data_IF_377096998752
#
_entry.id   IF_377096998752
#
_cell.length_a   1.000
_cell.length_b   1.000
_cell.length_c   1.000
_cell.angle_alpha   90.00
_cell.angle_beta   90.00
_cell.angle_gamma   90.00
#
_symmetry.space_group_name_H-M   'P 1'
#
loop_
_entity.id
_entity.type
_entity.pdbx_description
1 polymer ?
#
# COMPACT_ATOMS: atom_id res chain seq x y z
N UNK A 1 -57.80 -17.04 73.45
CA UNK A 1 -58.47 -17.55 72.33
C UNK A 1 -57.73 -16.93 71.55
N UNK A 2 -56.42 -16.94 70.76
CA UNK A 2 -55.90 -16.32 69.67
C UNK A 2 -55.42 -17.42 68.57
N UNK A 3 -56.20 -17.86 67.75
CA UNK A 3 -55.42 -19.10 66.52
C UNK A 3 -54.75 -18.42 65.50
N UNK A 4 -53.73 -18.64 65.09
CA UNK A 4 -52.68 -17.92 64.17
C UNK A 4 -53.11 -18.55 62.77
N UNK A 5 -52.98 -17.42 61.93
CA UNK A 5 -53.69 -17.59 60.41
C UNK A 5 -51.66 -18.40 59.50
N UNK A 6 -51.86 -19.19 59.23
CA UNK A 6 -50.71 -20.22 58.08
C UNK A 6 -50.95 -19.13 56.85
N UNK A 7 -49.62 -18.51 56.45
CA UNK A 7 -49.60 -18.09 55.34
C UNK A 7 -49.09 -18.69 54.11
N UNK A 8 -49.87 -18.55 53.42
CA UNK A 8 -49.68 -19.92 52.17
C UNK A 8 -48.79 -19.33 51.74
N UNK A 9 -47.63 -19.95 51.62
CA UNK A 9 -46.24 -19.51 50.87
C UNK A 9 -46.62 -19.95 49.03
N UNK A 10 -46.06 -18.55 48.03
CA UNK A 10 -46.68 -19.11 46.40
C UNK A 10 -45.98 -19.39 46.20
N UNK A 11 -45.14 -20.25 44.82
CA UNK A 11 -44.33 -20.63 44.30
C UNK A 11 -43.85 -19.57 43.26
N UNK A 12 -42.10 -19.45 43.90
CA UNK A 12 -41.23 -18.85 43.08
C UNK A 12 -41.33 -19.24 41.60
N UNK A 13 -42.16 -18.56 40.03
CA UNK A 13 -41.81 -19.03 38.76
C UNK A 13 -40.50 -19.12 38.57
N UNK A 14 -39.40 -20.07 38.22
CA UNK A 14 -38.38 -19.93 37.29
C UNK A 14 -38.78 -19.16 36.15
N UNK A 15 -38.46 -18.18 35.73
CA UNK A 15 -38.59 -17.38 34.53
C UNK A 15 -37.19 -17.49 33.83
N UNK A 16 -37.06 -18.55 32.86
CA UNK A 16 -36.17 -18.92 31.73
C UNK A 16 -35.58 -17.56 31.31
N UNK A 17 -34.35 -16.88 31.72
CA UNK A 17 -33.84 -16.03 30.86
C UNK A 17 -33.42 -16.42 29.42
N UNK A 18 -34.19 -16.01 28.68
CA UNK A 18 -33.99 -16.28 27.15
C UNK A 18 -32.60 -15.32 27.48
N UNK A 19 -31.27 -16.15 27.02
CA UNK A 19 -30.38 -15.26 26.93
C UNK A 19 -30.31 -14.51 25.46
N UNK A 20 -31.03 -13.28 25.49
CA UNK A 20 -30.92 -12.64 23.86
C UNK A 20 -29.07 -12.37 23.29
N UNK A 21 -29.25 -13.50 22.41
CA UNK A 21 -27.70 -13.17 20.98
C UNK A 21 -27.05 -12.16 20.85
N UNK A 22 -26.79 -11.32 21.50
CA UNK A 22 -25.90 -10.25 21.59
C UNK A 22 -25.68 -10.68 19.83
N UNK A 23 -25.96 -9.55 18.88
CA UNK A 23 -25.83 -9.43 17.32
C UNK A 23 -24.21 -9.02 17.56
N UNK A 24 -23.20 -9.89 17.36
CA UNK A 24 -21.95 -9.50 17.14
C UNK A 24 -21.93 -8.56 15.74
N UNK A 25 -21.72 -7.03 16.14
CA UNK A 25 -21.66 -6.41 15.39
C UNK A 25 -20.23 -7.13 14.60
N UNK A 26 -20.13 -7.23 13.37
CA UNK A 26 -18.92 -7.62 12.35
C UNK A 26 -17.89 -6.66 12.19
N UNK A 27 -16.91 -7.31 13.06
CA UNK A 27 -15.75 -6.02 12.89
C UNK A 27 -15.57 -5.21 11.75
N UNK A 28 -15.49 -4.20 11.04
CA UNK A 28 -15.29 -4.16 9.69
C UNK A 28 -13.72 -4.10 9.29
N UNK A 29 -13.39 -4.84 8.44
CA UNK A 29 -12.27 -5.62 7.90
C UNK A 29 -11.46 -4.36 6.91
N UNK A 30 -11.45 -3.37 7.52
CA UNK A 30 -10.47 -2.22 6.89
C UNK A 30 -9.20 -2.78 6.30
N UNK A 31 -8.74 -2.22 5.39
CA UNK A 31 -7.58 -2.59 4.92
C UNK A 31 -6.85 -1.01 4.64
N UNK A 32 -5.31 -0.53 4.99
CA UNK A 32 -5.25 1.04 4.62
C UNK A 32 -3.49 0.34 3.49
N UNK A 33 -3.96 1.03 2.52
CA UNK A 33 -2.77 0.48 1.31
C UNK A 33 -2.01 1.72 1.50
N UNK A 34 -1.03 2.24 1.64
CA UNK A 34 0.01 3.31 1.85
C UNK A 34 0.85 3.44 0.46
N UNK A 35 1.25 4.28 -0.03
CA UNK A 35 2.07 4.05 -1.78
C UNK A 35 2.73 5.03 -1.11
N UNK A 36 4.58 5.00 -2.24
CA UNK A 36 5.56 5.62 -2.81
C UNK A 36 4.57 6.47 -3.76
N UNK A 37 4.82 7.59 -4.35
CA UNK A 37 4.32 8.67 -5.44
C UNK A 37 5.74 8.01 -6.66
N UNK A 38 6.72 8.61 -6.48
CA UNK A 38 7.91 8.49 -7.39
C UNK A 38 8.75 7.44 -7.68
N UNK A 39 8.76 6.61 -8.83
CA UNK A 39 9.48 5.28 -9.21
C UNK A 39 8.45 4.11 -8.96
N UNK A 40 7.15 4.46 -7.86
CA UNK A 40 6.52 3.53 -7.60
C UNK A 40 5.20 3.65 -8.15
N UNK A 41 4.22 4.56 -8.49
CA UNK A 41 3.00 4.93 -9.03
C UNK A 41 3.36 5.61 -10.22
N UNK A 42 4.42 6.45 -10.56
CA UNK A 42 4.35 7.67 -11.55
C UNK A 42 6.34 7.67 -11.90
N UNK A 43 6.71 7.92 -13.18
CA UNK A 43 8.03 8.45 -13.03
C UNK A 43 7.61 9.61 -13.45
N UNK A 44 8.35 11.01 -12.64
CA UNK A 44 8.56 12.21 -13.43
C UNK A 44 9.66 13.00 -13.50
N UNK A 45 9.55 13.36 -14.62
CA UNK A 45 10.28 14.05 -15.90
C UNK A 45 9.85 15.29 -15.72
N UNK A 46 11.40 16.15 -15.07
CA UNK A 46 11.43 17.45 -14.98
C UNK A 46 13.03 17.90 -15.91
N UNK A 47 11.98 18.77 -16.64
CA UNK A 47 12.86 19.32 -17.31
C UNK A 47 15.05 20.15 -16.74
N UNK A 48 14.95 20.71 -15.17
CA UNK A 48 15.63 21.20 -14.59
C UNK A 48 16.51 19.84 -14.03
N UNK A 49 15.60 19.05 -13.63
CA UNK A 49 16.56 17.96 -12.66
C UNK A 49 16.48 16.43 -13.29
N UNK A 50 16.50 16.17 -14.83
CA UNK A 50 16.34 15.01 -14.61
C UNK A 50 16.28 15.17 -16.58
N UNK A 51 17.36 16.13 -16.63
CA UNK A 51 18.13 16.85 -18.35
C UNK A 51 18.21 15.35 -19.04
N UNK A 52 18.86 14.33 -18.85
CA UNK A 52 18.86 13.16 -19.95
C UNK A 52 17.40 12.28 -19.52
N UNK A 53 17.05 12.17 -18.59
CA UNK A 53 15.57 11.46 -18.61
C UNK A 53 14.56 12.12 -19.54
N UNK A 54 14.47 13.70 -19.81
CA UNK A 54 13.81 14.52 -20.72
C UNK A 54 14.37 14.48 -21.91
N UNK A 55 15.73 14.33 -21.91
CA UNK A 55 16.40 14.70 -23.45
C UNK A 55 16.22 13.03 -24.17
N UNK A 56 16.26 11.87 -23.49
CA UNK A 56 15.25 10.55 -23.77
C UNK A 56 14.57 10.95 -24.16
N UNK A 57 12.97 11.03 -23.76
CA UNK A 57 11.84 11.29 -23.82
C UNK A 57 11.84 12.11 -25.10
N UNK A 58 12.12 13.47 -25.21
CA UNK A 58 12.14 13.77 -26.65
C UNK A 58 13.00 13.57 -27.76
N UNK A 59 13.81 12.43 -27.41
CA UNK A 59 14.39 11.64 -28.72
C UNK A 59 13.48 10.36 -29.18
N UNK A 60 12.67 9.96 -27.84
CA UNK A 60 12.06 8.84 -28.08
C UNK A 60 11.01 8.86 -29.27
N UNK A 61 10.52 7.88 -29.79
CA UNK A 61 9.36 8.16 -31.07
C UNK A 61 8.11 7.62 -30.74
N UNK A 62 7.51 9.02 -31.12
CA UNK A 62 5.96 8.95 -30.64
C UNK A 62 5.18 7.85 -30.45
N UNK A 63 5.49 6.85 -31.77
CA UNK A 63 4.91 5.13 -31.60
C UNK A 63 4.85 4.74 -30.16
N UNK A 64 6.49 4.90 -29.96
CA UNK A 64 6.75 4.09 -28.37
C UNK A 64 6.02 4.86 -27.41
N UNK A 65 6.25 6.50 -27.17
CA UNK A 65 5.58 7.51 -26.28
C UNK A 65 4.17 6.87 -26.02
N UNK A 66 3.30 6.94 -27.26
CA UNK A 66 1.63 6.10 -27.37
C UNK A 66 1.29 4.83 -26.72
N UNK A 67 2.38 3.97 -26.62
CA UNK A 67 2.20 2.93 -25.97
C UNK A 67 2.23 3.12 -23.85
N UNK A 68 2.96 4.36 -23.86
CA UNK A 68 3.17 4.63 -22.20
C UNK A 68 1.78 5.77 -22.22
N UNK A 69 1.34 5.50 -21.01
CA UNK A 69 0.43 6.18 -20.24
C UNK A 69 1.32 7.36 -19.69
N UNK A 70 0.80 8.54 -20.11
CA UNK A 70 1.50 9.87 -19.29
C UNK A 70 0.73 10.96 -19.47
N UNK A 71 1.03 12.15 -18.86
CA UNK A 71 0.17 13.35 -18.58
C UNK A 71 1.33 14.01 -19.20
N UNK A 72 1.34 15.82 -19.88
CA UNK A 72 1.91 16.55 -20.02
C UNK A 72 2.01 17.77 -19.07
N UNK A 73 1.92 18.45 -18.38
CA UNK A 73 1.65 19.45 -17.76
C UNK A 73 2.88 20.38 -17.83
N UNK A 74 2.48 21.71 -18.70
CA UNK A 74 3.39 22.75 -18.59
C UNK A 74 4.86 22.34 -19.27
N UNK A 75 6.01 22.03 -18.57
CA UNK A 75 7.26 21.25 -18.97
C UNK A 75 7.76 20.07 -18.06
N UNK A 76 6.73 19.41 -17.81
CA UNK A 76 6.82 18.21 -17.02
C UNK A 76 6.21 17.12 -17.98
N UNK A 77 6.52 16.09 -17.87
CA UNK A 77 6.23 14.67 -17.99
C UNK A 77 5.59 14.32 -17.28
N UNK A 78 4.69 13.46 -16.82
CA UNK A 78 4.30 12.38 -15.45
C UNK A 78 4.01 10.92 -16.49
N UNK A 79 4.69 9.86 -16.69
CA UNK A 79 4.59 8.92 -16.97
C UNK A 79 3.86 8.04 -15.88
N UNK A 80 2.70 7.31 -16.33
CA UNK A 80 1.53 6.64 -14.80
C UNK A 80 2.21 4.87 -15.12
N UNK A 81 2.66 4.29 -14.01
CA UNK A 81 2.74 2.97 -13.94
C UNK A 81 1.72 2.59 -14.38
N UNK A 82 1.87 1.05 -15.27
CA UNK A 82 0.35 0.26 -15.66
C UNK A 82 -0.20 -0.12 -14.91
N UNK A 83 -1.27 -0.42 -15.10
CA UNK A 83 -2.46 -1.32 -13.94
C UNK A 83 -3.15 -0.14 -13.19
N UNK A 84 -2.57 1.27 -12.70
CA UNK A 84 -3.37 1.94 -11.76
C UNK A 84 -4.55 2.36 -11.87
N UNK A 85 -4.96 2.28 -13.30
CA UNK A 85 -6.70 2.25 -13.39
C UNK A 85 -7.63 0.83 -12.33
N UNK A 86 -6.65 -0.13 -12.86
CA UNK A 86 -7.38 -1.22 -12.50
C UNK A 86 -7.01 -1.73 -10.97
N UNK A 87 -6.14 -1.10 -10.39
CA UNK A 87 -5.90 -0.70 -9.16
C UNK A 87 -7.04 0.26 -8.39
N UNK A 88 -6.98 1.13 -8.57
CA UNK A 88 -8.13 2.41 -7.62
C UNK A 88 -9.35 1.59 -8.36
N UNK A 89 -9.64 1.46 -9.29
CA UNK A 89 -11.00 0.31 -9.52
C UNK A 89 -11.46 -0.46 -8.35
N UNK A 90 -10.44 -0.80 -8.30
CA UNK A 90 -10.55 -1.99 -7.20
C UNK A 90 -10.43 -1.44 -6.11
N UNK A 91 -10.22 -0.84 -5.20
CA UNK A 91 -9.71 0.57 -4.39
C UNK A 91 -11.43 0.57 -3.72
N UNK A 92 -11.72 1.46 -5.37
CA UNK A 92 -12.97 2.15 -5.18
C UNK A 92 -14.79 1.15 -5.04
N UNK A 93 -14.58 -0.07 -5.54
CA UNK A 93 -15.36 -1.07 -5.45
C UNK A 93 -15.38 -1.84 -4.04
N UNK A 94 -14.28 -1.83 -3.04
CA UNK A 94 -14.42 -1.69 -1.83
C UNK A 94 -14.17 -1.37 -0.53
N UNK A 95 -15.16 -0.67 -0.41
CA UNK A 95 -15.40 0.35 0.57
C UNK A 95 -14.68 0.17 1.91
N UNK A 96 -14.04 -0.94 2.44
CA UNK A 96 -13.13 -1.42 3.45
C UNK A 96 -11.72 -1.32 2.51
N UNK A 97 -11.41 -0.88 1.67
CA UNK A 97 -9.97 -0.48 1.09
C UNK A 97 -9.69 1.49 1.44
N UNK A 98 -8.77 1.58 2.04
CA UNK A 98 -8.33 2.90 2.29
C UNK A 98 -6.82 2.95 1.25
N UNK A 99 -6.65 4.12 0.62
CA UNK A 99 -5.56 4.79 0.51
C UNK A 99 -4.94 5.77 0.82
N UNK A 100 -3.28 5.80 0.89
CA UNK A 100 -2.75 7.09 1.64
C UNK A 100 -1.68 7.44 0.37
N UNK A 101 -1.06 8.01 0.31
CA UNK A 101 0.01 8.86 -0.53
C UNK A 101 1.01 8.57 0.29
N UNK A 102 2.13 8.60 0.93
CA UNK A 102 3.59 9.44 0.92
C UNK A 102 4.89 9.23 0.39
N UNK A 103 4.81 10.47 -0.11
CA UNK A 103 6.48 10.65 -0.91
C UNK A 103 7.51 11.65 0.22
N UNK A 104 8.54 11.53 0.13
CA UNK A 104 9.97 12.39 0.67
C UNK A 104 10.07 13.36 -0.11
N UNK A 105 9.17 13.75 -1.15
CA UNK A 105 9.00 15.35 -1.43
C UNK A 105 8.44 16.24 -0.54
N UNK A 106 8.37 17.54 -1.28
CA UNK A 106 7.28 18.17 -0.49
C UNK A 106 5.89 17.89 -0.83
N UNK A 107 4.93 17.94 0.59
CA UNK A 107 3.71 17.94 0.82
C UNK A 107 2.91 18.29 -0.60
N UNK A 108 2.91 19.50 -0.66
CA UNK A 108 2.47 20.42 -2.06
C UNK A 108 2.81 19.67 -3.42
N UNK A 109 3.84 19.03 -3.20
CA UNK A 109 4.09 17.65 -4.83
C UNK A 109 3.15 16.58 -4.61
N UNK A 110 3.06 15.94 -3.73
CA UNK A 110 2.29 14.92 -3.22
C UNK A 110 0.87 15.23 -3.62
N UNK A 111 0.33 16.29 -3.25
CA UNK A 111 -1.26 16.86 -3.41
C UNK A 111 -1.30 16.94 -4.73
N UNK A 112 -0.71 17.74 -5.49
CA UNK A 112 -0.62 17.61 -7.20
C UNK A 112 -0.99 16.47 -7.84
N UNK A 113 0.32 15.63 -7.61
CA UNK A 113 0.36 14.37 -7.91
C UNK A 113 -1.38 13.37 -7.75
N UNK A 114 -2.07 13.91 -6.29
CA UNK A 114 -2.76 12.71 -6.03
C UNK A 114 -4.15 13.63 -6.62
N UNK A 115 -3.98 15.22 -7.13
CA UNK A 115 -5.01 15.94 -8.07
C UNK A 115 -5.07 15.16 -9.60
N UNK A 116 -4.14 14.95 -10.17
CA UNK A 116 -3.32 14.57 -11.15
C UNK A 116 -4.12 12.84 -11.26
N UNK A 117 -4.06 11.98 -10.35
CA UNK A 117 -4.06 10.86 -10.25
C UNK A 117 -6.02 10.65 -10.05
N UNK A 118 -6.65 11.52 -9.21
CA UNK A 118 -7.94 11.74 -9.41
C UNK A 118 -8.60 12.34 -10.44
N UNK A 119 -8.34 13.25 -11.43
CA UNK A 119 -8.71 13.74 -11.94
C UNK A 119 -9.05 12.13 -13.32
N UNK A 120 -7.24 11.85 -13.46
CA UNK A 120 -6.83 10.65 -14.90
C UNK A 120 -7.81 9.76 -14.51
N UNK A 121 -8.00 9.28 -13.24
CA UNK A 121 -8.94 7.97 -13.25
C UNK A 121 -10.26 8.06 -12.37
N UNK A 122 -10.93 9.51 -12.12
CA UNK A 122 -11.81 9.56 -11.84
C UNK A 122 -12.34 9.46 -10.39
N UNK A 123 -11.43 9.47 -9.34
CA UNK A 123 -11.62 8.94 -8.49
C UNK A 123 -12.54 10.31 -7.66
N UNK A 124 -13.19 9.39 -6.56
CA UNK A 124 -14.17 10.51 -5.85
C UNK A 124 -12.98 11.90 -4.69
N UNK A 125 -12.94 13.14 -4.44
CA UNK A 125 -12.66 13.98 -3.71
C UNK A 125 -11.66 13.53 -2.27
N UNK A 126 -12.17 12.60 -1.73
CA UNK A 126 -11.71 11.84 -0.36
C UNK A 126 -11.16 10.13 -0.93
N UNK A 127 -10.80 10.40 -1.96
CA UNK A 127 -9.85 8.64 -2.45
C UNK A 127 -8.81 8.09 -1.44
N UNK A 128 -7.95 9.12 -1.53
CA UNK A 128 -6.79 9.31 -0.40
C UNK A 128 -6.91 10.30 1.11
N UNK A 129 -6.77 9.03 1.57
CA UNK A 129 -7.28 8.91 3.29
C UNK A 129 -6.45 10.55 3.89
N UNK A 130 -5.00 10.46 3.32
CA UNK A 130 -3.76 11.04 3.35
C UNK A 130 -2.97 11.77 2.32
N UNK A 131 -2.29 12.53 2.03
CA UNK A 131 -0.83 12.98 1.28
C UNK A 131 0.03 13.40 2.36
N UNK A 132 1.30 12.14 2.17
CA UNK A 132 2.16 13.20 3.35
C UNK A 132 3.53 12.95 2.48
N UNK A 133 4.55 14.09 2.96
CA UNK A 133 5.58 14.50 2.35
C UNK A 133 6.48 14.39 3.36
N UNK A 134 7.91 15.00 3.03
CA UNK A 134 8.89 15.20 3.71
C UNK A 134 8.69 16.00 4.78
N UNK A 135 7.67 16.93 5.13
CA UNK A 135 7.33 17.60 6.58
C UNK A 135 6.58 16.75 7.56
N UNK A 136 6.34 15.81 7.12
CA UNK A 136 5.44 14.78 7.98
C UNK A 136 6.35 13.53 7.84
N UNK A 137 7.77 13.35 7.69
CA UNK A 137 8.50 12.60 8.66
C UNK A 137 9.16 13.41 9.96
N UNK A 138 9.18 12.71 10.69
CA UNK A 138 9.40 12.89 12.80
C UNK A 138 11.14 12.26 13.02
N UNK A 139 11.18 11.58 11.81
CA UNK A 139 13.03 10.50 11.60
C UNK A 139 13.60 10.28 10.47
N UNK A 140 14.14 10.92 10.20
CA UNK A 140 14.86 10.69 8.56
C UNK A 140 15.80 9.28 9.04
N UNK A 141 16.39 8.65 10.00
CA UNK A 141 16.67 7.20 9.97
C UNK A 141 15.44 6.53 9.84
N UNK A 142 14.64 6.50 10.08
CA UNK A 142 13.20 6.02 10.14
C UNK A 142 12.07 6.32 9.32
N UNK A 143 12.84 6.57 7.70
CA UNK A 143 12.04 7.07 6.52
C UNK A 143 10.42 6.49 6.97
N UNK A 144 9.51 6.79 6.38
CA UNK A 144 8.06 6.81 6.07
C UNK A 144 7.51 5.30 7.17
N UNK A 145 7.97 5.60 8.75
CA UNK A 145 7.60 4.87 9.62
C UNK A 145 5.98 4.82 9.87
N UNK A 146 5.68 3.32 9.64
CA UNK A 146 4.08 2.89 9.67
C UNK A 146 3.43 3.29 11.24
N UNK A 147 4.04 3.36 12.32
CA UNK A 147 3.19 3.90 13.45
C UNK A 147 2.77 4.95 13.60
N UNK A 148 3.55 6.23 12.86
CA UNK A 148 2.81 7.07 12.67
C UNK A 148 1.56 7.53 12.35
N UNK A 149 1.42 6.22 11.08
CA UNK A 149 -0.28 6.05 10.82
C UNK A 149 -0.76 5.55 11.47
N UNK A 150 -0.58 4.96 12.38
CA UNK A 150 -0.76 3.64 13.53
C UNK A 150 -1.40 4.73 14.62
N UNK A 151 -0.75 5.44 15.41
CA UNK A 151 -1.06 6.59 16.23
C UNK A 151 -2.04 7.51 15.55
N UNK A 152 -2.11 8.12 14.36
CA UNK A 152 -2.84 9.18 13.60
C UNK A 152 -4.05 8.55 13.54
N UNK A 153 -4.07 7.07 13.27
CA UNK A 153 -5.90 6.65 12.79
C UNK A 153 -5.84 5.30 13.18
N UNK A 154 -5.93 5.09 14.57
CA UNK A 154 -5.92 4.06 15.62
C UNK A 154 -6.84 2.24 14.88
N UNK A 155 -8.01 3.10 14.01
CA UNK A 155 -8.24 1.69 13.07
C UNK A 155 -7.35 1.10 12.22
N UNK A 156 -6.11 1.91 11.94
CA UNK A 156 -5.27 0.77 11.08
C UNK A 156 -3.92 0.21 12.18
N UNK A 157 -3.58 -0.51 11.99
CA UNK A 157 -2.31 -1.17 12.76
C UNK A 157 -1.46 -2.46 11.72
N UNK A 158 -0.59 -2.84 12.32
CA UNK A 158 0.11 -3.54 11.19
C UNK A 158 -0.61 -5.45 10.64
N UNK A 159 -1.70 -5.29 11.09
CA UNK A 159 -2.36 -6.54 10.64
C UNK A 159 -3.47 -5.87 9.72
N UNK A 160 -3.49 -4.92 9.05
CA UNK A 160 -4.38 -4.17 7.98
C UNK A 160 -3.85 -3.36 7.20
N UNK A 161 -2.45 -3.00 7.46
CA UNK A 161 -1.68 -1.74 6.51
C UNK A 161 -0.69 -2.04 6.42
N UNK A 162 -0.55 -1.77 5.05
CA UNK A 162 1.09 -2.01 4.27
C UNK A 162 1.23 -0.93 3.22
N UNK A 163 2.71 -0.69 3.66
CA UNK A 163 3.54 0.48 2.39
C UNK A 163 3.44 0.02 0.84
N UNK A 164 3.56 0.17 0.26
CA UNK A 164 4.01 -0.11 -1.03
C UNK A 164 5.16 1.29 -1.91
N UNK A 165 6.48 0.75 -1.64
CA UNK A 165 7.64 1.18 -2.27
C UNK A 165 8.42 0.76 -3.09
N UNK A 166 9.22 1.44 -4.17
CA UNK A 166 10.08 1.12 -4.39
C UNK A 166 11.65 0.98 -3.82
N UNK A 167 12.02 2.04 -2.67
CA UNK A 167 13.08 2.05 -2.42
C UNK A 167 12.74 1.18 -0.53
N UNK A 168 14.28 0.49 -1.10
CA UNK A 168 14.16 -0.43 -0.03
C UNK A 168 14.71 -0.09 1.61
N UNK A 169 15.22 0.95 1.80
CA UNK A 169 15.41 1.57 3.07
C UNK A 169 13.81 2.05 3.85
N UNK A 170 12.96 2.47 2.89
CA UNK A 170 11.61 2.95 3.37
C UNK A 170 10.56 1.48 4.02
N UNK A 171 11.14 0.36 3.44
CA UNK A 171 10.61 -1.03 3.56
C UNK A 171 11.40 -1.77 4.75
N UNK A 172 12.62 -2.08 4.97
CA UNK A 172 13.87 -2.81 5.46
C UNK A 172 13.88 -2.77 6.88
N UNK A 173 13.86 -1.64 7.74
CA UNK A 173 13.53 -1.09 8.82
C UNK A 173 12.84 -1.86 9.59
N UNK A 174 12.60 -2.30 11.19
CA UNK A 174 12.12 -3.34 12.04
C UNK A 174 10.64 -3.08 12.06
N UNK A 175 10.18 -1.79 11.58
CA UNK A 175 8.70 -1.76 11.63
C UNK A 175 8.11 -1.59 10.64
N UNK A 176 8.64 -1.45 9.71
CA UNK A 176 7.64 -1.69 7.78
C UNK A 176 8.57 -2.77 7.34
N UNK A 177 9.27 -4.26 7.67
CA UNK A 177 9.96 -5.09 7.23
C UNK A 177 8.60 -6.01 7.06
N UNK A 178 7.44 -5.99 7.98
CA UNK A 178 6.57 -7.20 7.76
C UNK A 178 5.16 -6.67 7.57
N UNK A 179 5.53 -5.23 6.92
CA UNK A 179 4.16 -4.47 6.19
C UNK A 179 4.70 -3.63 4.91
N UNK A 180 5.68 -3.91 4.41
CA UNK A 180 6.14 -3.19 3.36
C UNK A 180 5.99 -4.51 2.19
N UNK A 181 5.79 -3.67 1.19
CA UNK A 181 6.03 -4.29 -0.21
C UNK A 181 6.82 -3.35 -1.58
N UNK A 182 7.99 -4.33 -1.38
CA UNK A 182 9.31 -3.93 -2.28
C UNK A 182 8.20 -4.00 -3.52
N UNK A 183 8.64 -3.06 -4.53
CA UNK A 183 8.46 -3.09 -6.45
C UNK A 183 9.77 -2.93 -6.88
N UNK A 184 9.80 -3.23 -7.99
CA UNK A 184 11.14 -2.39 -9.08
C UNK A 184 10.81 -1.40 -9.07
N UNK A 185 11.44 -0.47 -8.93
CA UNK A 185 11.56 1.43 -9.60
C UNK A 185 11.19 1.06 -11.34
N UNK A 186 10.01 1.79 -11.69
CA UNK A 186 9.30 2.24 -12.48
C UNK A 186 10.18 3.40 -12.74
N UNK A 187 10.88 3.09 -13.92
CA UNK A 187 11.49 4.24 -14.56
C UNK A 187 11.92 3.73 -16.03
N UNK A 188 10.83 3.68 -16.61
CA UNK A 188 11.41 3.49 -18.21
C UNK A 188 12.36 4.51 -18.61
N UNK A 189 12.44 5.98 -18.22
CA UNK A 189 13.79 6.87 -18.62
C UNK A 189 14.98 6.69 -17.96
N UNK A 190 15.05 5.72 -17.23
CA UNK A 190 16.07 5.89 -16.07
C UNK A 190 15.54 6.42 -15.23
N UNK A 191 16.41 6.42 -13.63
CA UNK A 191 16.57 6.50 -12.45
C UNK A 191 17.66 7.76 -12.21
N UNK A 192 17.05 8.65 -11.49
CA UNK A 192 18.13 10.06 -11.36
C UNK A 192 18.78 9.52 -10.74
N UNK A 193 20.33 9.71 -11.93
CA UNK A 193 21.82 9.78 -10.98
C UNK A 193 22.16 8.17 -11.07
N UNK A 194 21.52 7.43 -12.10
CA UNK A 194 22.49 6.33 -12.71
C UNK A 194 22.70 6.19 -14.19
N UNK A 195 23.98 6.32 -14.46
CA UNK A 195 24.66 6.69 -15.93
C UNK A 195 25.19 5.54 -17.06
N UNK A 196 24.62 4.62 -16.25
CA UNK A 196 24.63 3.22 -16.95
C UNK A 196 23.98 3.32 -18.38
N UNK A 197 24.94 2.82 -19.37
CA UNK A 197 23.73 2.57 -20.65
C UNK A 197 22.76 1.62 -20.51
N UNK A 198 21.54 2.34 -20.13
CA UNK A 198 20.23 2.04 -19.92
C UNK A 198 19.90 1.44 -21.68
N UNK A 199 19.59 0.77 -21.84
CA UNK A 199 18.93 0.27 -23.38
C UNK A 199 17.27 0.62 -23.48
N UNK A 200 17.27 1.48 -23.63
CA UNK A 200 15.47 2.77 -23.20
C UNK A 200 14.65 1.85 -23.91
N UNK A 201 14.62 0.92 -25.13
CA UNK A 201 14.06 -0.16 -25.65
C UNK A 201 13.84 -0.95 -24.67
N UNK A 202 14.53 -1.78 -24.17
CA UNK A 202 14.75 -2.74 -23.11
C UNK A 202 13.59 -2.02 -21.57
N UNK A 203 14.10 -0.75 -21.41
CA UNK A 203 13.49 -0.40 -20.04
C UNK A 203 12.20 0.07 -20.34
N UNK A 204 11.85 0.44 -21.35
CA UNK A 204 10.62 1.00 -22.14
C UNK A 204 9.63 -0.51 -21.93
N UNK A 205 9.85 -1.54 -22.82
CA UNK A 205 9.40 -2.91 -22.76
C UNK A 205 9.34 -3.62 -21.45
N UNK A 206 10.05 -3.69 -20.82
CA UNK A 206 10.32 -3.14 -18.87
C UNK A 206 9.01 -3.08 -18.12
N UNK A 207 9.02 -1.58 -18.63
CA UNK A 207 7.88 -0.75 -18.26
C UNK A 207 6.16 -0.95 -18.70
N UNK A 208 6.17 -1.35 -19.72
CA UNK A 208 5.00 -1.99 -20.29
C UNK A 208 4.37 -3.66 -19.92
N UNK A 209 5.33 -4.26 -19.62
CA UNK A 209 5.02 -5.56 -19.17
C UNK A 209 5.31 -5.30 -17.39
N UNK A 210 5.09 -4.37 -16.95
CA UNK A 210 4.84 -4.45 -15.06
C UNK A 210 3.21 -4.71 -14.93
N UNK A 211 3.73 -5.90 -14.22
CA UNK A 211 2.46 -6.15 -12.92
C UNK A 211 2.27 -5.58 -11.84
N UNK A 212 3.19 -5.13 -11.27
CA UNK A 212 3.33 -4.98 -9.79
C UNK A 212 2.41 -4.46 -9.23
N UNK A 213 1.50 -3.26 -9.62
CA UNK A 213 0.22 -2.72 -9.75
C UNK A 213 -1.06 -3.93 -9.72
N UNK A 214 -1.17 -5.10 -10.56
CA UNK A 214 -1.94 -5.99 -10.81
C UNK A 214 -1.51 -6.80 -9.34
N UNK A 215 -0.29 -7.25 -9.24
CA UNK A 215 0.23 -7.27 -7.90
C UNK A 215 -0.05 -7.53 -6.48
N UNK A 216 -0.49 -5.63 -6.41
CA UNK A 216 -1.31 -5.55 -4.80
C UNK A 216 -2.22 -5.45 -5.07
N UNK A 217 -3.08 -5.27 -6.50
CA UNK A 217 -4.68 -5.91 -6.33
C UNK A 217 -4.44 -7.43 -5.92
N UNK A 218 -3.91 -8.29 -6.07
CA UNK A 218 -4.33 -9.53 -5.59
C UNK A 218 -3.77 -9.92 -4.45
N UNK A 219 -2.77 -9.19 -4.12
CA UNK A 219 -2.29 -8.87 -2.59
C UNK A 219 -3.39 -8.47 -1.39
N UNK A 220 -4.33 -7.30 -1.91
CA UNK A 220 -5.63 -6.87 -1.35
C UNK A 220 -6.20 -7.65 -0.91
N UNK A 221 -6.73 -8.62 -2.06
CA UNK A 221 -7.98 -9.09 -1.85
C UNK A 221 -7.61 -10.41 -1.25
N UNK A 222 -6.52 -11.09 -1.27
CA UNK A 222 -5.86 -12.30 -0.15
C UNK A 222 -6.43 -11.65 0.89
N UNK A 223 -5.26 -10.91 1.22
CA UNK A 223 -5.68 -9.89 2.81
C UNK A 223 -6.69 -9.65 3.06
N UNK A 224 -7.97 -9.04 2.72
CA UNK A 224 -9.31 -8.54 3.01
C UNK A 224 -9.91 -10.35 3.24
N UNK A 225 -9.72 -11.14 2.08
CA UNK A 225 -10.30 -12.70 2.52
C UNK A 225 -10.06 -13.34 3.51
N UNK A 226 -8.60 -13.07 4.11
CA UNK A 226 -8.16 -13.67 5.26
C UNK A 226 -8.41 -12.70 6.50
N UNK A 227 -8.39 -11.54 6.65
CA UNK A 227 -8.98 -11.32 7.70
C UNK A 227 -10.62 -11.10 7.73
N UNK A 228 -11.13 -11.61 6.61
CA UNK A 228 -12.85 -12.25 7.05
C UNK A 228 -12.82 -13.52 7.73
N UNK A 229 -12.30 -14.37 7.78
CA UNK A 229 -11.76 -15.52 8.17
C UNK A 229 -11.20 -15.80 9.32
N UNK A 230 -10.22 -14.39 9.57
CA UNK A 230 -9.26 -14.56 11.09
C UNK A 230 -9.26 -13.03 11.12
N UNK A 231 -10.51 -12.99 11.93
CA UNK A 231 -10.78 -11.18 12.27
C UNK A 231 -9.60 -10.55 13.75
N UNK A 232 -9.51 -11.88 14.49
CA UNK A 232 -8.26 -12.22 15.74
C UNK A 232 -7.13 -11.86 15.23
N UNK A 233 -6.84 -12.44 14.29
CA UNK A 233 -5.44 -12.27 13.85
C UNK A 233 -5.13 -11.28 13.72
N UNK A 234 -3.94 -10.64 14.34
CA UNK A 234 -3.42 -9.88 14.91
C UNK A 234 -1.91 -9.61 14.56
N UNK A 235 -1.33 -10.76 13.86
CA UNK A 235 -0.25 -10.58 12.90
C UNK A 235 0.20 -9.98 12.04
N UNK A 236 1.53 -9.12 11.73
CA UNK A 236 1.82 -8.18 10.67
C UNK A 236 1.42 -8.67 9.48
N UNK A 237 1.27 -8.33 8.42
CA UNK A 237 0.40 -8.72 7.17
C UNK A 237 1.36 -9.37 6.37
N UNK A 238 2.81 -9.57 6.11
CA UNK A 238 3.93 -10.14 5.68
C UNK A 238 4.37 -11.16 6.40
N UNK A 239 3.99 -11.40 7.88
CA UNK A 239 4.59 -12.03 8.72
C UNK A 239 4.53 -14.03 7.96
N UNK A 240 5.67 -14.25 8.35
CA UNK A 240 6.05 -15.39 7.52
C UNK A 240 4.84 -16.44 7.80
N UNK A 241 3.97 -16.81 8.94
CA UNK A 241 3.27 -18.06 8.92
C UNK A 241 1.57 -17.97 8.52
N UNK A 242 1.21 -15.86 8.50
CA UNK A 242 0.08 -15.55 8.23
C UNK A 242 0.46 -15.33 6.31
N UNK A 243 1.65 -15.58 5.55
CA UNK A 243 1.92 -14.97 4.37
C UNK A 243 1.77 -16.58 3.84
N UNK A 244 1.82 -17.58 4.54
CA UNK A 244 1.91 -19.21 4.17
C UNK A 244 0.48 -19.35 4.51
N UNK A 245 -0.48 -19.08 5.40
CA UNK A 245 -2.10 -19.06 5.93
C UNK A 245 -2.50 -18.79 4.37
N UNK A 246 -2.59 -17.58 4.02
CA UNK A 246 -2.75 -17.10 2.67
C UNK A 246 -2.40 -17.87 1.40
N UNK A 247 -1.20 -18.41 1.04
CA UNK A 247 -0.58 -18.91 -0.06
C UNK A 247 -0.06 -18.29 -0.64
N UNK A 248 1.05 -17.15 -0.03
CA UNK A 248 1.59 -15.96 -0.28
C UNK A 248 3.45 -16.28 -0.22
N UNK A 249 3.52 -17.44 0.55
CA UNK A 249 5.07 -17.46 0.75
C UNK A 249 6.16 -16.95 -0.40
N UNK A 250 5.72 -17.30 -1.27
CA UNK A 250 6.62 -16.97 -2.87
C UNK A 250 7.37 -15.77 -2.74
N UNK A 251 6.25 -14.89 -2.66
CA UNK A 251 6.65 -13.24 -2.33
C UNK A 251 7.43 -12.79 -1.35
N UNK A 252 7.79 -14.17 -0.17
CA UNK A 252 8.94 -13.81 0.79
C UNK A 252 9.94 -13.80 0.28
N UNK A 253 10.87 -12.53 -0.44
CA UNK A 253 12.32 -12.85 -0.67
C UNK A 253 13.22 -12.72 0.29
N UNK A 254 14.36 -13.14 0.39
CA UNK A 254 15.77 -12.25 1.27
C UNK A 254 16.23 -11.68 0.73
N UNK A 255 16.19 -10.64 1.10
CA UNK A 255 16.95 -9.51 0.49
C UNK A 255 18.80 -8.93 1.11
N UNK A 256 18.77 -9.11 2.64
CA UNK A 256 20.35 -9.44 3.20
C UNK A 256 20.66 -10.92 3.29
N UNK A 257 21.54 -11.57 3.15
CA UNK A 257 22.09 -12.58 2.84
C UNK A 257 23.39 -12.98 3.61
N UNK A 258 23.99 -11.61 4.06
CA UNK A 258 24.95 -11.44 5.16
C UNK A 258 24.57 -10.91 6.75
N UNK A 259 23.24 -10.53 6.71
CA UNK A 259 22.91 -10.16 7.69
C UNK A 259 22.38 -11.30 8.71
N UNK A 260 23.05 -11.43 9.85
CA UNK A 260 22.73 -12.37 10.82
C UNK A 260 20.66 -13.02 11.33
N UNK A 261 20.31 -11.35 11.05
CA UNK A 261 18.95 -11.51 10.84
C UNK A 261 18.16 -11.81 9.62
N UNK A 262 17.76 -12.94 9.26
CA UNK A 262 17.09 -13.16 7.21
C UNK A 262 15.79 -12.20 7.17
N UNK A 263 16.07 -11.18 6.99
CA UNK A 263 15.39 -9.72 6.57
C UNK A 263 14.55 -10.90 5.39
N UNK A 264 13.02 -11.01 5.72
CA UNK A 264 12.47 -11.01 5.20
C UNK A 264 11.65 -10.53 4.61
N UNK A 265 11.44 -9.59 3.16
CA UNK A 265 10.31 -8.86 2.61
C UNK A 265 9.27 -9.16 1.71
N UNK A 266 8.36 -9.03 1.18
CA UNK A 266 7.11 -8.91 0.57
C UNK A 266 7.29 -8.03 -0.80
N UNK A 267 7.84 -8.56 -1.78
CA UNK A 267 8.35 -8.03 -3.22
C UNK A 267 8.27 -8.96 -4.33
N UNK A 268 7.83 -8.25 -5.40
CA UNK A 268 7.44 -8.07 -6.84
C UNK A 268 8.63 -8.01 -7.97
N UNK A 269 8.77 -9.20 -8.23
CA UNK A 269 9.98 -8.86 -9.19
C UNK A 269 10.93 -9.30 -9.04
N UNK A 270 12.40 -9.07 -9.50
CA UNK A 270 13.89 -9.19 -9.05
C UNK A 270 14.13 -7.56 -8.60
N UNK A 271 13.68 -6.90 -7.48
CA UNK A 271 14.05 -5.32 -7.54
C UNK A 271 15.49 -5.71 -6.85
N UNK A 272 16.19 -4.94 -7.47
CA UNK A 272 17.52 -4.37 -8.12
C UNK A 272 18.37 -4.15 -6.63
N UNK A 273 18.74 -5.11 -6.03
CA UNK A 273 19.52 -5.07 -4.69
C UNK A 273 20.87 -4.21 -5.26
N UNK A 274 21.12 -2.99 -5.23
CA UNK A 274 22.13 -2.04 -5.56
C UNK A 274 22.11 -2.28 -4.09
N UNK A 275 23.95 -3.21 -3.54
CA UNK A 275 24.24 -2.58 -2.15
C UNK A 275 24.43 -1.38 -1.72
#
# INVERSE_FOLDING_TARGET
>A
MKSVRKIKQTPISKRSVKRRKTKVVKKKNDLLIVFDIDETLIQFLHAKNSKDAVKLWKETDENVKAKLHYVTEKKHVIILRPHLRQLFNYCMKNANIRVGLWTLSEREYGKSIAHLLSAEFNLPENFFLFVYGDEDVKDYKTRKDLSMIWDKFPTYHHSNTFLVDDLKQNIMHPINRKNGFLTPAFAPFGMKGHRDDIVIDESIANALEDDAMKEVVKFSRKIIRYNTSHAEDRRPLFDKKRMADMKMQSYLKMVAKDEPELIRVASYGRPTISM
#
